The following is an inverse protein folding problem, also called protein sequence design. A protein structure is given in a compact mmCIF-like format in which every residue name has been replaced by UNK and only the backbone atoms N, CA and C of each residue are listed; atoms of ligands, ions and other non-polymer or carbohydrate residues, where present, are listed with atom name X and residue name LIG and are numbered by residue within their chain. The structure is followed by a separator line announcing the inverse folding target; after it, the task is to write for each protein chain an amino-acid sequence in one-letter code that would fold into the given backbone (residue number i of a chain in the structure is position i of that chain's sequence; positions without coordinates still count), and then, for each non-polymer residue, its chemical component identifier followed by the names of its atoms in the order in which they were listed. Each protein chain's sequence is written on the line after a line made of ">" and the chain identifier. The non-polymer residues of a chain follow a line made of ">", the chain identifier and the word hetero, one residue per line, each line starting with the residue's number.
data_IF_343289230698
#
_entry.id   IF_343289230698
#
_cell.length_a   1.000
_cell.length_b   1.000
_cell.length_c   1.000
_cell.angle_alpha   90.00
_cell.angle_beta   90.00
_cell.angle_gamma   90.00
#
_symmetry.space_group_name_H-M   'P 1'
#
loop_
_entity.id
_entity.type
_entity.pdbx_description
1 polymer ?
#
# COMPACT_ATOMS: atom_id res chain seq x y z
N UNK A 1 -20.02 45.84 -5.72
CA UNK A 1 -21.22 45.42 -6.07
C UNK A 1 -20.83 44.40 -7.14
N UNK A 2 -20.54 43.43 -7.25
CA UNK A 2 -19.85 42.66 -8.37
C UNK A 2 -19.68 41.07 -8.05
N UNK A 3 -19.81 40.32 -6.73
CA UNK A 3 -19.42 39.23 -6.78
C UNK A 3 -20.57 38.41 -6.46
N UNK A 4 -21.44 38.47 -6.53
CA UNK A 4 -22.61 37.66 -5.90
C UNK A 4 -23.12 36.08 -7.28
N UNK A 5 -22.63 37.21 -8.35
CA UNK A 5 -22.95 36.17 -9.66
C UNK A 5 -22.10 35.08 -9.94
N UNK A 6 -20.94 35.10 -8.85
CA UNK A 6 -19.83 34.09 -9.41
C UNK A 6 -20.01 32.67 -8.41
N UNK A 7 -20.73 33.16 -7.09
CA UNK A 7 -20.81 32.22 -6.13
C UNK A 7 -21.81 30.75 -6.81
N UNK A 8 -23.01 32.02 -7.77
CA UNK A 8 -24.21 30.90 -7.94
C UNK A 8 -23.86 30.20 -9.32
N UNK A 9 -23.15 30.26 -10.03
CA UNK A 9 -22.77 29.26 -10.77
C UNK A 9 -21.74 28.32 -10.69
N UNK A 10 -21.04 28.37 -9.53
CA UNK A 10 -20.37 27.38 -9.10
C UNK A 10 -21.62 26.40 -8.83
N UNK A 11 -22.43 26.60 -7.85
CA UNK A 11 -23.35 26.10 -6.98
C UNK A 11 -23.95 25.11 -7.94
N UNK A 12 -24.33 25.57 -9.78
CA UNK A 12 -24.78 24.45 -11.08
C UNK A 12 -24.25 23.56 -11.57
N UNK A 13 -22.94 23.99 -10.89
CA UNK A 13 -22.21 22.68 -11.32
C UNK A 13 -21.86 21.55 -10.57
N UNK A 14 -22.16 21.53 -10.16
CA UNK A 14 -22.18 20.50 -8.48
C UNK A 14 -23.75 20.19 -8.09
N UNK A 15 -24.32 18.63 -8.85
CA UNK A 15 -25.43 18.29 -8.33
C UNK A 15 -26.34 18.90 -7.34
N UNK A 16 -27.47 18.85 -7.79
CA UNK A 16 -28.17 19.33 -6.37
C UNK A 16 -28.24 18.43 -5.13
N UNK A 17 -28.08 17.18 -5.02
CA UNK A 17 -27.99 15.96 -4.02
C UNK A 17 -26.27 15.94 -3.58
N UNK A 18 -25.45 16.10 -4.33
CA UNK A 18 -23.96 16.39 -4.02
C UNK A 18 -23.81 17.28 -2.09
N UNK A 19 -23.77 16.39 -1.19
CA UNK A 19 -23.21 17.13 0.19
C UNK A 19 -21.98 16.70 -0.17
N UNK A 20 -21.49 18.15 0.12
CA UNK A 20 -19.90 18.32 0.41
C UNK A 20 -19.71 17.66 1.90
N UNK A 21 -19.11 16.29 2.08
CA UNK A 21 -18.61 16.20 3.00
C UNK A 21 -16.80 16.93 3.35
N UNK A 22 -17.26 18.32 4.38
CA UNK A 22 -16.31 18.72 4.74
C UNK A 22 -15.43 17.87 5.37
N UNK A 23 -14.38 17.76 5.47
CA UNK A 23 -13.08 17.20 6.49
C UNK A 23 -13.13 17.94 7.34
N UNK A 24 -12.80 17.74 8.87
CA UNK A 24 -12.65 18.52 10.30
C UNK A 24 -11.46 19.48 9.73
N UNK A 25 -10.66 19.38 8.45
CA UNK A 25 -9.77 20.25 8.11
C UNK A 25 -9.80 21.34 6.84
N UNK A 26 -10.93 21.24 6.28
CA UNK A 26 -11.90 22.15 5.50
C UNK A 26 -13.16 22.51 5.46
N UNK A 27 -13.01 23.87 5.59
CA UNK A 27 -14.87 24.61 5.96
C UNK A 27 -14.96 26.23 5.51
N UNK A 28 -15.47 26.67 5.29
CA UNK A 28 -15.65 27.92 4.87
C UNK A 28 -15.63 29.06 6.32
N UNK A 29 -15.27 29.74 5.67
CA UNK A 29 -14.19 30.79 6.68
C UNK A 29 -15.67 32.25 7.13
N UNK A 30 -15.67 32.84 7.69
CA UNK A 30 -15.94 34.30 8.34
C UNK A 30 -16.32 34.80 6.97
N UNK A 31 -15.10 35.23 6.44
CA UNK A 31 -15.24 35.94 4.85
C UNK A 31 -15.90 35.53 3.55
N UNK A 32 -16.67 34.29 4.07
CA UNK A 32 -17.20 33.21 3.18
C UNK A 32 -16.17 32.97 2.25
N UNK A 33 -14.54 32.52 2.28
CA UNK A 33 -13.76 32.35 1.56
C UNK A 33 -13.79 29.85 1.97
N UNK A 34 -13.09 29.44 1.32
CA UNK A 34 -13.04 27.99 1.51
C UNK A 34 -11.44 28.15 2.32
N UNK A 35 -11.49 27.66 3.17
CA UNK A 35 -10.50 27.52 3.75
C UNK A 35 -10.12 25.76 4.47
N UNK A 36 -8.68 25.40 4.55
CA UNK A 36 -8.05 24.60 4.33
C UNK A 36 -6.89 24.88 5.74
N UNK A 37 -7.39 23.79 6.82
CA UNK A 37 -6.62 24.37 8.04
C UNK A 37 -6.77 25.63 8.49
N UNK A 38 -5.82 26.18 8.88
CA UNK A 38 -5.59 27.87 8.94
C UNK A 38 -5.34 28.48 7.51
N UNK A 39 -5.59 27.84 6.49
CA UNK A 39 -5.11 28.82 4.77
C UNK A 39 -6.36 28.81 4.55
N UNK A 40 -6.67 30.41 3.94
CA UNK A 40 -7.23 30.89 3.42
C UNK A 40 -7.06 30.55 1.76
N UNK A 41 -7.78 29.78 0.78
CA UNK A 41 -7.56 29.32 -0.52
C UNK A 41 -7.47 30.30 -1.47
N UNK A 42 -8.48 31.02 -1.34
CA UNK A 42 -7.98 32.47 -2.04
C UNK A 42 -6.66 33.17 -2.06
N UNK A 43 -6.25 33.43 -0.84
CA UNK A 43 -4.95 33.42 -0.80
C UNK A 43 -3.36 33.12 -1.02
N UNK A 44 -3.93 31.51 -0.91
CA UNK A 44 -2.70 30.32 -1.55
C UNK A 44 -3.12 30.60 -2.93
N UNK A 45 -4.19 30.97 -3.50
CA UNK A 45 -4.17 30.80 -5.36
C UNK A 45 -3.56 32.27 -5.76
N UNK A 46 -3.88 33.28 -4.77
CA UNK A 46 -2.91 34.11 -5.13
C UNK A 46 -1.49 34.55 -5.02
N UNK A 47 -1.45 34.17 -4.23
CA UNK A 47 0.19 33.36 -3.79
C UNK A 47 0.83 32.69 -5.08
N UNK A 48 0.22 31.39 -5.22
CA UNK A 48 0.67 30.31 -6.30
C UNK A 48 0.40 29.84 -7.18
N UNK A 49 -0.92 30.46 -7.98
CA UNK A 49 -1.37 31.03 -9.07
C UNK A 49 -2.59 29.44 -8.53
N UNK A 50 -3.49 29.09 -10.39
CA UNK A 50 -3.99 28.39 -10.16
C UNK A 50 -4.09 27.59 -11.89
N UNK A 51 -4.05 26.10 -11.69
CA UNK A 51 -4.76 24.97 -10.69
C UNK A 51 -4.03 24.87 -9.72
N UNK A 52 -4.43 24.89 -8.40
CA UNK A 52 -3.39 24.74 -7.24
C UNK A 52 -4.16 23.39 -6.65
N UNK A 53 -3.03 22.59 -6.03
CA UNK A 53 -3.12 21.00 -5.71
C UNK A 53 -2.66 21.44 -4.16
N UNK A 54 -3.75 21.66 -3.09
CA UNK A 54 -3.68 21.54 -1.53
C UNK A 54 -3.76 20.28 -0.89
N UNK A 55 -2.59 19.92 -0.12
CA UNK A 55 -2.46 19.16 0.95
C UNK A 55 -2.71 19.15 2.08
N UNK A 56 -3.57 18.87 2.65
CA UNK A 56 -3.47 18.81 4.63
C UNK A 56 -2.61 18.07 5.13
N UNK A 57 -1.87 18.59 6.19
CA UNK A 57 -0.58 17.81 6.63
C UNK A 57 -1.31 17.21 7.66
N UNK A 58 -2.43 18.02 8.68
CA UNK A 58 -3.13 17.56 10.09
C UNK A 58 -3.84 16.45 9.26
N UNK A 59 -4.21 16.40 8.14
CA UNK A 59 -5.51 15.10 7.69
C UNK A 59 -4.51 14.13 7.45
N UNK A 60 -3.17 14.26 6.72
CA UNK A 60 -2.28 13.28 5.89
C UNK A 60 -1.82 12.61 7.90
N UNK A 61 -1.27 13.06 8.52
CA UNK A 61 -1.07 12.55 10.02
C UNK A 61 -2.28 11.81 10.71
N UNK A 62 -3.27 12.37 10.53
CA UNK A 62 -4.34 12.34 11.10
C UNK A 62 -5.15 10.74 10.24
N UNK A 63 -5.15 10.58 9.49
CA UNK A 63 -5.87 9.72 8.19
C UNK A 63 -4.37 7.96 8.91
N UNK A 64 -2.74 8.41 8.91
CA UNK A 64 -1.78 7.36 9.26
C UNK A 64 -2.06 7.43 10.84
N UNK A 65 -2.32 7.91 11.94
CA UNK A 65 -2.62 7.08 13.09
C UNK A 65 -3.49 6.64 13.39
N UNK A 66 -4.97 6.92 12.30
CA UNK A 66 -6.20 6.28 12.73
C UNK A 66 -5.83 5.00 12.12
N UNK A 67 -5.35 4.57 10.76
CA UNK A 67 -4.97 3.50 9.89
C UNK A 67 -4.07 2.24 10.88
N UNK A 68 -3.12 3.55 11.28
CA UNK A 68 -2.46 2.41 12.26
C UNK A 68 -2.92 1.62 13.69
N UNK A 69 -3.57 2.47 14.25
CA UNK A 69 -4.15 2.58 15.34
C UNK A 69 -5.43 1.41 15.31
N UNK A 70 -6.03 1.60 13.82
CA UNK A 70 -6.75 0.38 13.47
C UNK A 70 -6.61 -0.76 13.86
N UNK A 71 -4.94 -1.22 13.06
CA UNK A 71 -4.78 -2.51 13.02
C UNK A 71 -3.84 -2.70 14.66
N UNK A 72 -3.19 -1.72 15.22
CA UNK A 72 -2.59 -2.32 16.28
C UNK A 72 -3.47 -2.21 17.55
N UNK A 73 -5.26 -1.99 17.43
CA UNK A 73 -5.81 -2.76 18.45
C UNK A 73 -6.67 -3.64 18.00
N UNK A 74 -6.13 -4.04 17.14
CA UNK A 74 -6.99 -5.37 16.63
C UNK A 74 -6.11 -6.86 16.29
N UNK A 75 -4.36 -6.64 16.13
CA UNK A 75 -4.06 -7.78 15.84
C UNK A 75 -2.89 -7.86 17.11
N UNK A 76 -2.49 -8.75 17.78
CA UNK A 76 -1.71 -8.76 18.59
C UNK A 76 -0.20 -9.03 18.73
N UNK A 77 0.17 -8.93 17.51
CA UNK A 77 1.67 -8.89 16.66
C UNK A 77 1.65 -8.05 16.44
N UNK A 78 3.06 -7.92 15.97
CA UNK A 78 3.73 -6.33 15.85
C UNK A 78 3.62 -6.08 14.19
N UNK A 79 2.83 -5.05 13.97
CA UNK A 79 2.15 -4.07 12.90
C UNK A 79 3.27 -2.94 12.20
N UNK A 80 3.96 -2.77 10.93
CA UNK A 80 4.60 -2.09 10.12
C UNK A 80 3.34 -1.60 8.98
N UNK A 81 3.61 -0.02 9.15
CA UNK A 81 2.90 0.62 7.99
C UNK A 81 3.42 1.13 7.09
N UNK A 82 4.21 0.62 5.88
CA UNK A 82 4.66 1.07 4.66
C UNK A 82 3.81 1.58 3.82
N UNK A 83 4.22 3.04 3.94
CA UNK A 83 3.90 4.28 2.74
C UNK A 83 3.96 3.82 1.21
N UNK A 84 2.94 3.84 0.69
CA UNK A 84 3.13 3.41 -1.08
C UNK A 84 3.67 4.21 -1.70
N UNK A 85 4.77 4.82 -1.68
CA UNK A 85 5.25 6.57 -2.36
C UNK A 85 4.47 6.78 -3.44
N UNK A 86 4.69 5.39 -4.09
CA UNK A 86 3.76 5.71 -5.66
C UNK A 86 2.50 6.37 -5.71
N UNK A 87 1.68 6.60 -4.32
CA UNK A 87 0.30 7.45 -4.55
C UNK A 87 0.89 8.38 -4.47
N UNK A 88 1.69 8.99 -3.91
CA UNK A 88 2.35 10.84 -3.67
C UNK A 88 3.44 10.17 -2.99
N UNK A 89 4.72 10.53 -3.92
CA UNK A 89 6.37 10.42 -3.70
C UNK A 89 6.74 12.04 -3.07
N UNK A 90 5.95 12.62 -3.17
CA UNK A 90 6.30 14.51 -2.38
C UNK A 90 7.57 14.25 -1.08
N UNK A 91 8.56 14.84 -1.28
CA UNK A 91 9.65 14.88 -0.26
C UNK A 91 8.91 15.21 1.10
N UNK A 92 8.17 16.13 0.92
CA UNK A 92 7.27 16.70 2.38
C UNK A 92 6.44 15.83 2.60
N UNK A 93 5.84 14.69 1.88
CA UNK A 93 5.05 13.90 2.28
C UNK A 93 5.45 12.72 2.91
N UNK A 94 6.84 12.11 2.30
CA UNK A 94 6.93 11.40 2.42
C UNK A 94 8.33 11.85 3.91
N UNK A 95 8.69 13.12 4.05
CA UNK A 95 9.46 13.35 5.30
C UNK A 95 8.27 13.45 6.69
N UNK A 96 7.17 14.09 6.31
CA UNK A 96 5.54 13.67 7.55
C UNK A 96 5.82 12.40 7.63
N UNK A 97 5.67 11.57 6.88
CA UNK A 97 5.45 10.09 7.05
C UNK A 97 6.36 9.70 7.94
N UNK A 98 7.73 9.79 7.71
CA UNK A 98 9.07 9.52 8.52
C UNK A 98 8.69 10.00 9.79
N UNK A 99 8.53 11.27 10.58
CA UNK A 99 8.10 11.93 11.37
C UNK A 99 6.60 10.57 11.96
N UNK A 100 5.97 10.37 11.77
CA UNK A 100 4.89 9.72 12.24
C UNK A 100 5.24 8.19 11.92
N UNK A 101 6.51 7.95 12.22
CA UNK A 101 6.71 6.36 11.96
C UNK A 101 6.29 5.34 11.15
N UNK A 102 6.47 5.44 9.43
CA UNK A 102 5.71 4.70 8.58
C UNK A 102 7.10 4.67 7.71
N UNK A 103 7.29 3.19 7.44
CA UNK A 103 8.49 2.97 6.35
C UNK A 103 7.84 3.32 5.23
N UNK A 104 7.82 2.51 3.94
CA UNK A 104 8.12 3.33 2.89
C UNK A 104 7.68 1.60 1.73
N UNK A 105 7.27 1.35 0.79
CA UNK A 105 7.48 0.80 -0.15
C UNK A 105 7.68 1.94 -1.32
N UNK A 106 8.60 0.76 -1.97
CA UNK A 106 9.46 1.86 -3.19
C UNK A 106 9.05 0.65 -4.34
N UNK A 107 9.17 1.47 -5.81
CA UNK A 107 8.93 0.45 -7.31
C UNK A 107 10.01 1.65 -7.82
N UNK A 108 11.12 1.70 -7.18
CA UNK A 108 12.19 2.57 -8.36
C UNK A 108 13.18 3.31 -7.93
N UNK A 109 14.39 3.33 -8.23
CA UNK A 109 15.45 4.22 -7.43
C UNK A 109 14.91 5.93 -7.33
N UNK A 110 13.55 6.65 -7.86
CA UNK A 110 14.02 7.69 -7.63
C UNK A 110 13.00 7.76 -6.20
N UNK A 111 11.77 6.64 -6.16
CA UNK A 111 11.09 6.54 -4.85
C UNK A 111 11.86 6.14 -3.26
N UNK A 112 12.99 5.27 -3.74
CA UNK A 112 14.09 4.81 -2.87
C UNK A 112 14.96 6.64 -2.40
N UNK A 113 15.50 6.92 -2.98
CA UNK A 113 15.96 8.28 -3.03
C UNK A 113 15.50 9.07 -2.40
N UNK A 114 14.38 9.76 -2.75
CA UNK A 114 13.43 10.43 -1.72
C UNK A 114 12.85 9.99 -0.33
N UNK A 115 12.70 8.44 -0.34
CA UNK A 115 12.94 8.06 1.39
C UNK A 115 13.61 8.00 2.14
N UNK A 116 14.53 7.88 1.49
CA UNK A 116 16.57 8.28 2.30
C UNK A 116 16.55 9.32 2.67
N UNK A 117 16.37 10.81 1.50
CA UNK A 117 16.24 11.72 1.64
C UNK A 117 15.78 12.74 2.56
N UNK A 118 14.16 12.36 2.89
CA UNK A 118 13.44 12.56 4.01
C UNK A 118 13.88 11.97 5.22
N UNK A 119 15.19 11.25 5.27
CA UNK A 119 15.65 10.92 6.46
C UNK A 119 15.06 9.16 6.87
N UNK A 120 13.95 8.67 6.34
CA UNK A 120 13.35 7.49 6.65
C UNK A 120 14.29 6.44 7.06
N UNK A 121 14.37 5.52 7.69
CA UNK A 121 15.62 4.43 8.08
C UNK A 121 14.97 3.41 7.06
N UNK A 122 16.37 2.70 6.45
CA UNK A 122 16.09 2.58 5.26
C UNK A 122 15.70 0.38 5.97
N UNK A 123 16.14 0.22 7.28
CA UNK A 123 15.44 -1.14 7.47
C UNK A 123 13.96 -0.99 7.39
N UNK A 124 12.93 0.30 7.34
CA UNK A 124 11.71 -0.16 7.21
C UNK A 124 11.24 0.50 5.84
N UNK A 125 11.74 0.53 4.86
CA UNK A 125 11.63 0.71 3.34
C UNK A 125 12.23 -0.87 2.79
N UNK A 126 11.16 -1.08 1.93
CA UNK A 126 10.67 -2.29 0.97
C UNK A 126 10.81 -1.65 -0.17
N UNK A 127 11.75 -2.15 -1.42
CA UNK A 127 11.80 -2.68 -2.44
C UNK A 127 10.38 -3.61 -3.63
N UNK A 128 9.62 -2.97 -3.83
CA UNK A 128 9.10 -3.50 -4.99
C UNK A 128 9.17 -3.59 -6.42
N UNK A 129 8.37 -4.87 -7.16
CA UNK A 129 8.43 -4.57 -8.20
C UNK A 129 8.96 -5.48 -8.83
N UNK A 130 8.59 -5.87 -10.37
CA UNK A 130 9.18 -7.05 -11.19
C UNK A 130 10.14 -6.41 -12.23
N UNK A 131 10.64 -7.07 -12.65
CA UNK A 131 12.30 -6.74 -13.83
C UNK A 131 13.41 -5.35 -13.22
N UNK A 132 13.24 -5.36 -11.64
CA UNK A 132 14.57 -4.27 -11.42
C UNK A 132 15.61 -4.39 -11.33
N UNK A 133 16.16 -3.18 -12.16
CA UNK A 133 17.27 -3.15 -13.04
C UNK A 133 18.74 -3.79 -12.05
N UNK A 134 19.95 -3.91 -12.20
CA UNK A 134 20.97 -3.90 -11.28
C UNK A 134 21.53 -2.47 -10.16
N UNK A 135 20.94 -1.54 -10.86
CA UNK A 135 21.11 -0.07 -10.60
C UNK A 135 20.25 -0.20 -9.35
N UNK A 136 18.86 -0.38 -8.98
CA UNK A 136 18.07 -0.50 -8.11
C UNK A 136 18.44 -1.51 -6.83
N UNK A 137 18.53 -2.52 -7.92
CA UNK A 137 19.18 -3.83 -6.43
C UNK A 137 20.76 -3.02 -6.09
N UNK A 138 21.44 -2.72 -6.52
CA UNK A 138 22.31 -1.89 -6.05
C UNK A 138 22.21 -1.23 -4.85
N UNK A 139 21.21 -0.34 -5.46
CA UNK A 139 21.22 1.16 -4.40
C UNK A 139 20.06 0.53 -2.97
N UNK A 140 19.63 -0.47 -3.08
CA UNK A 140 19.02 -1.00 -2.23
C UNK A 140 19.54 -1.88 -1.38
N UNK A 141 20.38 -2.55 -1.36
CA UNK A 141 21.22 -3.43 -0.88
C UNK A 141 22.41 -2.55 -0.02
N UNK A 142 23.18 -1.15 -0.93
CA UNK A 142 23.96 -0.60 -0.18
C UNK A 142 23.86 0.21 1.01
N UNK A 143 22.19 0.12 0.62
CA UNK A 143 21.50 1.51 1.92
C UNK A 143 20.92 0.26 3.03
N UNK A 144 20.75 -1.39 2.68
CA UNK A 144 19.81 -2.03 3.85
C UNK A 144 18.59 -2.23 3.39
N UNK A 145 18.26 -1.48 2.48
CA UNK A 145 16.08 -1.94 2.31
C UNK A 145 16.30 -3.36 2.16
N UNK A 146 15.43 -4.11 2.63
CA UNK A 146 14.11 -5.47 2.22
C UNK A 146 13.93 -5.23 0.52
N UNK A 147 14.16 -6.21 -0.08
CA UNK A 147 13.96 -6.60 -1.49
C UNK A 147 12.57 -7.72 -1.63
N UNK A 148 11.46 -7.54 -2.28
CA UNK A 148 10.51 -8.33 -2.66
C UNK A 148 10.59 -8.69 -3.91
N UNK A 149 11.32 -10.29 -3.87
CA UNK A 149 11.66 -10.35 -5.25
C UNK A 149 10.75 -11.19 -6.27
N UNK A 150 10.48 -11.14 -7.13
CA UNK A 150 9.46 -11.58 -8.80
C UNK A 150 10.03 -12.77 -8.78
N UNK A 151 11.61 -13.08 -8.72
CA UNK A 151 11.97 -14.47 -9.97
C UNK A 151 12.77 -14.69 -9.05
N UNK A 152 12.78 -16.01 -9.88
CA UNK A 152 14.54 -16.97 -9.00
C UNK A 152 15.55 -15.90 -9.84
N UNK A 153 15.44 -15.19 -11.26
CA UNK A 153 16.57 -14.39 -11.70
C UNK A 153 17.14 -13.18 -10.71
N UNK A 154 16.33 -12.85 -10.13
CA UNK A 154 16.62 -11.54 -8.93
C UNK A 154 17.10 -12.46 -8.15
N UNK A 155 16.65 -13.08 -7.34
CA UNK A 155 17.16 -13.98 -6.42
C UNK A 155 19.41 -14.25 -6.75
N UNK A 156 18.93 -14.81 -7.86
CA UNK A 156 20.41 -14.95 -8.61
C UNK A 156 21.58 -13.34 -8.97
N UNK A 157 21.22 -12.69 -9.40
CA UNK A 157 21.09 -11.25 -8.96
C UNK A 157 21.48 -10.64 -8.15
N UNK A 158 21.14 -10.27 -6.94
CA UNK A 158 21.17 -10.04 -5.36
C UNK A 158 21.95 -10.83 -5.04
N UNK A 159 22.00 -12.34 -5.23
CA UNK A 159 23.54 -12.95 -4.77
C UNK A 159 24.69 -12.40 -4.98
N UNK A 160 24.79 -12.11 -6.53
CA UNK A 160 25.92 -11.96 -6.83
C UNK A 160 26.63 -10.38 -6.32
N UNK A 161 25.54 -9.20 -6.66
CA UNK A 161 25.38 -7.75 -5.95
C UNK A 161 26.00 -7.86 -4.47
N UNK A 162 25.07 -8.59 -3.41
CA UNK A 162 24.97 -8.26 -2.44
C UNK A 162 27.06 -9.13 -1.81
N UNK A 163 27.32 -10.18 -2.95
CA UNK A 163 28.99 -10.73 -2.45
C UNK A 163 30.00 -9.83 -3.00
N UNK A 164 29.78 -8.80 -3.98
CA UNK A 164 30.19 -8.22 -4.80
C UNK A 164 30.23 -6.31 -3.44
N UNK A 165 29.96 -6.06 -2.95
CA UNK A 165 29.50 -4.81 -2.14
C UNK A 165 29.92 -5.51 -0.39
N UNK A 166 30.15 -7.20 -0.46
CA UNK A 166 30.17 -7.41 0.88
C UNK A 166 29.44 -7.20 1.98
N UNK A 167 28.07 -7.21 1.26
CA UNK A 167 26.87 -6.85 2.77
C UNK A 167 25.55 -8.10 2.18
N UNK A 168 24.72 -8.23 3.86
CA UNK A 168 23.78 -8.78 3.88
C UNK A 168 22.32 -8.15 3.19
N UNK A 169 21.75 -9.07 2.82
CA UNK A 169 20.45 -8.31 2.30
C UNK A 169 19.09 -9.34 2.62
N UNK A 170 18.48 -8.25 3.07
CA UNK A 170 16.88 -8.91 3.27
C UNK A 170 16.22 -9.12 2.09
N UNK A 171 15.43 -9.94 2.19
CA UNK A 171 14.49 -10.47 1.08
C UNK A 171 12.77 -10.61 1.60
N UNK A 172 12.25 -10.48 0.80
CA UNK A 172 10.67 -10.73 0.69
C UNK A 172 10.46 -11.70 -0.45
N UNK A 173 9.23 -12.29 -0.71
CA UNK A 173 8.96 -13.32 -1.69
C UNK A 173 7.71 -12.46 -1.89
N UNK A 174 7.72 -12.41 -3.61
CA UNK A 174 6.01 -11.99 -3.72
C UNK A 174 5.24 -13.34 -4.51
N UNK A 175 4.26 -13.51 -4.05
CA UNK A 175 3.32 -14.69 -4.12
C UNK A 175 2.76 -14.31 -5.24
N UNK A 176 2.03 -15.23 -6.09
CA UNK A 176 1.09 -15.51 -6.44
C UNK A 176 0.05 -16.53 -6.43
N UNK A 177 -0.44 -15.73 -5.41
CA UNK A 177 -2.35 -16.52 -4.39
C UNK A 177 -2.55 -16.91 -5.58
N UNK A 178 -3.28 -18.33 -4.91
CA UNK A 178 -4.32 -18.74 -5.31
C UNK A 178 -5.60 -18.28 -5.12
N UNK A 179 -6.43 -17.58 -5.73
CA UNK A 179 -7.59 -17.16 -5.25
C UNK A 179 -8.83 -17.56 -5.83
N UNK A 180 -9.26 -18.70 -5.58
CA UNK A 180 -10.25 -19.41 -6.50
C UNK A 180 -11.52 -19.45 -5.80
N UNK A 181 -11.31 -18.90 -3.96
CA UNK A 181 -12.84 -18.25 -3.94
C UNK A 181 -13.53 -16.92 -4.10
N UNK A 182 -12.38 -16.81 -4.69
CA UNK A 182 -13.16 -14.89 -4.87
C UNK A 182 -13.04 -14.89 -6.80
N UNK A 183 -12.99 -16.49 -7.48
CA UNK A 183 -12.54 -16.25 -9.15
C UNK A 183 -13.28 -15.71 -9.91
N UNK A 184 -14.66 -15.98 -9.53
CA UNK A 184 -16.09 -15.34 -10.29
C UNK A 184 -16.43 -14.04 -10.00
N UNK A 185 -15.62 -13.40 -8.86
CA UNK A 185 -15.56 -11.81 -7.97
C UNK A 185 -15.31 -11.04 -9.63
N UNK A 186 -16.36 -9.89 -9.73
CA UNK A 186 -15.88 -8.81 -10.41
C UNK A 186 -16.42 -7.59 -9.39
N UNK A 187 -15.63 -6.76 -9.92
CA UNK A 187 -15.73 -5.09 -9.11
C UNK A 187 -14.24 -5.13 -8.40
N UNK A 188 -13.61 -6.19 -8.21
CA UNK A 188 -11.91 -6.50 -7.51
C UNK A 188 -11.23 -6.24 -8.62
N UNK A 189 -10.67 -4.94 -8.78
CA UNK A 189 -9.45 -4.91 -10.33
C UNK A 189 -8.24 -5.14 -9.79
N UNK A 190 -7.10 -6.61 -9.86
CA UNK A 190 -6.12 -6.62 -10.14
C UNK A 190 -5.30 -5.27 -10.56
N UNK A 191 -5.55 -5.54 -12.45
CA UNK A 191 -5.07 -4.56 -12.90
C UNK A 191 -5.65 -4.41 -14.48
N UNK A 192 -6.81 -4.99 -14.81
CA UNK A 192 -7.71 -5.40 -15.74
C UNK A 192 -8.99 -5.75 -15.55
N UNK A 193 -9.45 -5.46 -16.86
CA UNK A 193 -11.26 -5.87 -16.91
C UNK A 193 -11.35 -7.68 -16.57
N UNK A 194 -12.63 -8.13 -16.27
CA UNK A 194 -12.79 -9.17 -15.86
C UNK A 194 -13.24 -9.69 -14.64
N UNK A 195 -12.81 -11.41 -14.47
CA UNK A 195 -13.15 -11.81 -13.17
C UNK A 195 -11.57 -11.91 -12.62
N UNK A 196 -11.84 -12.01 -11.32
CA UNK A 196 -10.66 -11.93 -10.54
C UNK A 196 -9.65 -13.16 -11.10
N UNK A 197 -10.26 -14.20 -11.59
CA UNK A 197 -9.11 -15.70 -12.29
C UNK A 197 -8.91 -15.28 -13.10
N UNK A 198 -9.16 -14.47 -14.02
CA UNK A 198 -8.80 -14.22 -15.61
C UNK A 198 -7.54 -12.88 -15.43
N UNK A 199 -8.14 -12.22 -14.25
CA UNK A 199 -6.62 -11.37 -14.23
C UNK A 199 -5.28 -11.69 -13.60
N UNK A 200 -5.77 -13.10 -12.18
CA UNK A 200 -4.69 -13.10 -11.65
C UNK A 200 -3.96 -14.48 -13.09
N UNK A 201 -4.41 -15.17 -13.95
CA UNK A 201 -4.39 -15.71 -14.86
C UNK A 201 -3.41 -15.25 -15.56
N UNK A 202 -3.49 -14.04 -15.99
CA UNK A 202 -2.73 -12.56 -16.85
C UNK A 202 -1.53 -12.26 -16.12
N UNK A 203 -1.84 -12.06 -15.15
CA UNK A 203 -1.08 -11.44 -14.43
C UNK A 203 0.72 -12.17 -14.45
N UNK A 204 1.33 -10.83 -14.55
CA UNK A 204 3.26 -11.20 -14.65
C UNK A 204 3.69 -11.31 -13.38
N UNK A 205 3.07 -11.07 -12.42
CA UNK A 205 3.68 -10.55 -11.03
C UNK A 205 3.75 -11.54 -10.04
N UNK A 206 4.97 -12.40 -8.95
CA UNK A 206 4.48 -13.32 -8.06
C UNK A 206 4.91 -14.46 -8.55
N UNK A 207 5.10 -15.81 -7.72
CA UNK A 207 5.93 -16.98 -7.58
C UNK A 207 4.49 -17.57 -7.27
N UNK A 208 4.54 -19.08 -8.40
CA UNK A 208 4.00 -20.19 -7.62
C UNK A 208 3.99 -20.84 -6.28
N UNK A 209 3.24 -21.43 -6.06
CA UNK A 209 3.72 -22.14 -4.79
C UNK A 209 4.96 -23.36 -4.90
N UNK A 210 5.25 -23.89 -6.10
CA UNK A 210 6.40 -24.50 -6.34
C UNK A 210 7.61 -23.57 -6.76
N UNK A 211 7.40 -22.64 -7.15
CA UNK A 211 8.68 -21.80 -7.58
C UNK A 211 8.99 -21.22 -6.18
N UNK A 212 7.91 -20.60 -5.14
CA UNK A 212 8.24 -19.67 -3.83
C UNK A 212 8.80 -20.72 -2.84
N UNK A 213 8.64 -22.71 -3.17
CA UNK A 213 9.59 -23.18 -2.48
C UNK A 213 10.93 -23.36 -2.92
N UNK A 214 11.34 -23.39 -4.17
CA UNK A 214 12.14 -23.71 -4.72
C UNK A 214 12.88 -22.29 -4.34
N UNK A 215 12.82 -21.39 -4.35
CA UNK A 215 13.60 -20.21 -4.15
C UNK A 215 14.06 -19.29 -2.54
N UNK A 216 12.98 -20.35 -1.75
CA UNK A 216 13.09 -20.12 -0.18
C UNK A 216 14.30 -21.57 -0.17
N UNK A 217 14.14 -22.78 -0.24
CA UNK A 217 15.56 -23.48 -0.59
C UNK A 217 17.00 -23.13 -1.23
N UNK A 218 16.83 -22.04 -2.23
CA UNK A 218 17.77 -21.57 -2.67
C UNK A 218 18.72 -20.30 -2.06
N UNK A 219 17.87 -19.85 -1.16
CA UNK A 219 18.08 -18.64 -0.65
C UNK A 219 18.64 -19.02 0.62
N UNK A 220 18.32 -19.86 1.58
CA UNK A 220 18.36 -20.47 2.46
C UNK A 220 20.09 -21.05 2.77
N UNK A 221 20.61 -21.42 1.00
CA UNK A 221 22.11 -21.86 1.06
C UNK A 221 22.82 -20.42 0.91
N UNK A 222 22.65 -19.55 0.82
CA UNK A 222 23.35 -18.16 0.50
C UNK A 222 23.40 -17.72 1.96
N UNK A 223 24.72 -17.71 2.11
CA UNK A 223 25.33 -16.77 3.48
C UNK A 223 24.54 -15.75 3.70
N UNK A 224 24.61 -14.59 3.28
CA UNK A 224 24.70 -13.52 2.81
C UNK A 224 23.02 -12.80 2.35
N UNK A 225 22.42 -13.73 2.25
CA UNK A 225 20.56 -13.72 2.17
C UNK A 225 19.73 -14.05 3.03
N UNK A 226 18.69 -12.79 3.73
CA UNK A 226 17.98 -13.35 4.94
C UNK A 226 17.01 -13.19 4.48
N UNK A 227 15.64 -14.41 4.51
CA UNK A 227 14.58 -14.18 4.10
C UNK A 227 13.80 -13.89 5.30
N UNK A 228 12.89 -13.04 4.79
CA UNK A 228 12.01 -11.64 5.73
C UNK A 228 10.68 -11.90 5.66
N UNK A 229 10.16 -11.95 4.34
CA UNK A 229 8.56 -11.40 3.97
C UNK A 229 8.23 -12.35 3.36
N UNK A 230 6.64 -12.67 2.99
CA UNK A 230 6.09 -13.39 1.69
C UNK A 230 5.10 -11.87 1.65
N UNK A 231 5.07 -11.39 0.59
CA UNK A 231 4.38 -10.53 0.28
C UNK A 231 3.60 -10.67 -1.41
N UNK A 232 1.87 -9.93 -1.02
CA UNK A 232 0.93 -9.82 -1.81
C UNK A 232 0.22 -8.80 -2.20
N UNK A 233 -0.49 -8.35 -3.35
CA UNK A 233 -0.72 -7.10 -3.29
C UNK A 233 -1.77 -7.57 -4.11
N UNK A 234 -3.32 -7.33 -3.81
CA UNK A 234 -4.64 -7.97 -4.26
C UNK A 234 -5.14 -6.64 -5.51
N UNK A 235 -4.99 -6.25 -4.84
CA UNK A 235 -5.94 -4.50 -5.67
C UNK A 235 -5.80 -3.25 -5.79
N UNK A 236 -6.64 -2.52 -6.30
CA UNK A 236 -6.10 -1.09 -6.30
C UNK A 236 -8.25 -0.40 -5.95
N UNK A 237 -8.23 0.55 -5.20
CA UNK A 237 -9.29 1.33 -4.54
C UNK A 237 -10.66 0.37 -4.72
N UNK A 238 -10.64 -0.91 -3.86
CA UNK A 238 -11.69 -1.70 -3.33
C UNK A 238 -12.38 -1.59 -2.09
N UNK A 239 -13.15 -1.42 -2.07
CA UNK A 239 -14.00 -0.93 -1.24
C UNK A 239 -14.90 -1.69 -0.71
N UNK A 240 -14.64 -3.09 -1.01
CA UNK A 240 -15.12 -4.53 0.23
C UNK A 240 -13.86 -5.16 0.93
N UNK A 241 -14.21 -5.26 2.68
CA UNK A 241 -13.47 -6.01 2.95
C UNK A 241 -12.96 -7.22 2.86
N UNK A 242 -13.93 -8.22 2.40
CA UNK A 242 -13.94 -9.44 2.71
C UNK A 242 -12.87 -10.26 1.49
N UNK A 243 -12.68 -9.31 0.19
CA UNK A 243 -11.60 -9.72 -0.87
C UNK A 243 -10.17 -9.82 -0.27
N UNK A 244 -10.05 -8.94 0.91
CA UNK A 244 -9.03 -8.49 1.58
C UNK A 244 -7.99 -9.79 2.37
N UNK A 245 -9.87 -10.13 3.35
CA UNK A 245 -9.53 -10.85 4.59
C UNK A 245 -9.35 -12.57 3.80
N UNK A 246 -10.31 -12.87 2.59
CA UNK A 246 -9.43 -14.10 2.03
C UNK A 246 -7.80 -14.06 1.29
N UNK A 247 -7.97 -13.16 0.75
CA UNK A 247 -6.02 -12.90 0.41
C UNK A 247 -5.24 -12.88 1.76
N UNK A 248 -5.43 -12.54 3.05
CA UNK A 248 -4.82 -12.76 4.26
C UNK A 248 -5.16 -13.89 4.32
N UNK A 249 -6.17 -14.75 5.18
CA UNK A 249 -6.18 -16.25 4.49
C UNK A 249 -5.28 -17.05 3.93
N UNK A 250 -5.36 -16.75 2.61
CA UNK A 250 -4.75 -17.32 1.94
C UNK A 250 -3.08 -17.22 1.70
N UNK A 251 -2.47 -16.00 2.12
CA UNK A 251 -1.30 -15.94 3.03
C UNK A 251 -0.47 -16.82 4.05
N UNK A 252 -1.66 -16.33 4.88
CA UNK A 252 -1.62 -17.69 6.05
C UNK A 252 -1.41 -19.18 5.72
N UNK A 253 -2.74 -19.31 4.92
CA UNK A 253 -1.90 -20.74 4.51
C UNK A 253 -1.01 -20.80 3.65
N UNK A 254 -0.28 -20.33 2.68
CA UNK A 254 0.56 -20.10 2.00
C UNK A 254 1.91 -20.36 2.71
N UNK A 255 2.04 -19.26 4.18
CA UNK A 255 3.19 -19.74 5.37
C UNK A 255 2.79 -20.60 5.98
N UNK A 256 1.56 -21.62 5.84
CA UNK A 256 2.15 -23.06 6.14
C UNK A 256 2.29 -23.65 5.24
N UNK A 257 2.00 -23.69 4.18
CA UNK A 257 2.94 -24.43 2.70
C UNK A 257 3.93 -24.17 2.76
N UNK A 258 4.81 -23.38 2.91
CA UNK A 258 6.51 -22.85 3.04
C UNK A 258 6.82 -23.58 4.12
N UNK A 259 6.46 -23.51 5.31
CA UNK A 259 7.28 -24.16 6.40
C UNK A 259 6.81 -25.60 6.51
N UNK A 260 5.75 -26.33 5.57
CA UNK A 260 5.96 -28.06 5.27
C UNK A 260 7.15 -28.17 4.34
N UNK A 261 7.35 -27.17 3.91
CA UNK A 261 8.24 -28.00 2.07
C UNK A 261 9.45 -27.33 2.51
N UNK A 262 9.90 -26.72 2.96
CA UNK A 262 11.06 -25.50 3.61
C UNK A 262 11.92 -25.78 4.62
N UNK A 263 11.04 -25.87 5.75
CA UNK A 263 11.53 -25.83 7.38
C UNK A 263 11.29 -23.87 7.81
N UNK A 264 11.32 -23.18 6.69
CA UNK A 264 11.19 -21.95 7.04
C UNK A 264 9.65 -21.57 7.20
N UNK A 265 9.75 -20.70 8.56
CA UNK A 265 8.49 -19.97 8.44
C UNK A 265 8.33 -18.50 7.86
N UNK A 266 7.92 -17.68 7.17
CA UNK A 266 7.73 -16.20 7.16
C UNK A 266 7.04 -15.59 8.29
N UNK A 267 8.33 -15.04 9.17
CA UNK A 267 7.90 -13.68 10.46
C UNK A 267 7.52 -12.84 10.17
N UNK A 268 7.19 -12.31 8.70
CA UNK A 268 6.37 -11.51 8.13
C UNK A 268 5.20 -11.92 7.34
N UNK A 269 4.12 -10.84 7.23
CA UNK A 269 3.23 -11.03 5.96
C UNK A 269 3.03 -9.42 5.71
N UNK A 270 3.46 -9.25 3.88
CA UNK A 270 2.92 -8.10 3.59
C UNK A 270 1.69 -8.32 2.58
N UNK A 271 0.68 -7.78 3.26
CA UNK A 271 -0.48 -7.78 2.74
C UNK A 271 -0.68 -6.74 1.65
N UNK A 272 0.13 -6.09 1.10
CA UNK A 272 0.05 -5.29 0.14
C UNK A 272 -1.09 -4.07 0.68
N UNK A 273 -1.89 -3.33 0.02
CA UNK A 273 -2.71 -2.09 -0.04
C UNK A 273 -4.05 -2.34 -0.95
N UNK A 274 -4.40 -0.82 -1.05
CA UNK A 274 -5.42 -0.80 -2.50
C UNK A 274 -6.94 -0.85 -2.05
N UNK A 275 -7.02 -0.71 -0.60
CA UNK A 275 -8.33 -0.63 0.36
C UNK A 275 -8.65 1.44 -0.09
N UNK A 276 -9.51 1.23 -0.19
CA UNK A 276 -10.43 2.66 -0.16
C UNK A 276 -10.67 2.63 1.50
N UNK A 277 -11.10 4.34 1.65
CA UNK A 277 -11.64 4.70 2.94
C UNK A 277 -12.39 5.97 2.87
N UNK A 278 -13.62 5.95 3.04
CA UNK A 278 -14.82 6.29 2.94
C UNK A 278 -15.28 7.05 1.49
N UNK A 279 -14.51 7.33 0.64
CA UNK A 279 -14.81 7.67 -1.04
C UNK A 279 -14.56 6.80 -1.93
N UNK A 280 -15.50 5.98 -2.69
CA UNK A 280 -15.30 5.32 -3.61
C UNK A 280 -15.36 5.91 -5.29
N UNK A 281 -14.12 6.51 -5.83
CA UNK A 281 -13.84 7.29 -6.65
C UNK A 281 -14.06 6.00 -8.20
N UNK A 282 -15.32 5.80 -8.41
CA UNK A 282 -15.90 5.10 -9.77
C UNK A 282 -15.23 6.10 -10.87
N UNK A 283 -14.50 5.42 -12.21
CA UNK A 283 -14.06 5.77 -13.30
C UNK A 283 -15.58 5.69 -14.40
N UNK A 284 -16.83 6.52 -14.11
CA UNK A 284 -17.45 6.06 -15.19
C UNK A 284 -18.83 7.08 -14.96
N UNK A 285 -19.76 6.97 -15.62
CA UNK A 285 -21.18 7.58 -15.96
C UNK A 285 -21.61 7.90 -14.54
N UNK A 286 -21.86 6.24 -14.32
CA UNK A 286 -22.52 6.02 -13.10
C UNK A 286 -21.76 5.75 -11.17
N UNK A 287 -20.58 6.28 -11.33
CA UNK A 287 -19.96 6.39 -10.10
C UNK A 287 -20.32 7.13 -9.22
N UNK A 288 -20.96 6.49 -8.12
CA UNK A 288 -21.81 6.87 -6.95
C UNK A 288 -20.40 7.37 -5.72
N UNK A 289 -20.61 8.44 -5.37
CA UNK A 289 -19.92 8.27 -4.13
C UNK A 289 -20.72 8.22 -2.90
N UNK A 290 -20.53 6.89 -2.22
CA UNK A 290 -21.27 6.41 -0.92
C UNK A 290 -20.03 6.89 0.45
N UNK A 291 -20.14 7.70 1.37
CA UNK A 291 -19.37 8.02 2.20
C UNK A 291 -20.22 7.45 3.54
N UNK A 292 -21.28 6.75 3.08
CA UNK A 292 -22.36 6.31 4.62
C UNK A 292 -21.79 4.81 4.61
N UNK A 293 -21.97 4.49 3.73
CA UNK A 293 -21.56 2.73 3.68
C UNK A 293 -20.18 1.94 2.99
N UNK A 294 -19.03 3.06 3.03
CA UNK A 294 -18.18 2.61 2.32
C UNK A 294 -17.30 2.15 3.66
N UNK A 295 -16.07 1.15 3.60
CA UNK A 295 -15.81 0.44 4.88
C UNK A 295 -14.88 1.74 5.44
N UNK A 296 -14.41 1.56 6.51
CA UNK A 296 -13.36 2.13 7.80
C UNK A 296 -12.29 1.51 7.18
N UNK A 297 -11.18 2.08 7.94
CA UNK A 297 -10.07 1.34 8.59
C UNK A 297 -9.86 0.34 9.70
N UNK A 298 -11.14 0.39 10.56
CA UNK A 298 -11.41 -0.57 11.57
C UNK A 298 -12.64 -1.58 10.92
N UNK A 299 -13.08 -1.50 9.90
CA UNK A 299 -13.57 -2.69 9.16
C UNK A 299 -12.71 -3.86 8.58
N UNK A 300 -11.52 -2.95 7.42
CA UNK A 300 -10.78 -3.90 7.07
C UNK A 300 -9.42 -4.45 8.33
N UNK A 301 -9.28 -3.76 9.03
CA UNK A 301 -7.99 -4.05 10.58
C UNK A 301 -9.07 -5.52 11.13
N UNK A 302 -10.20 -4.95 11.47
CA UNK A 302 -10.88 -6.18 12.40
C UNK A 302 -11.24 -7.72 11.54
N UNK A 303 -11.73 -7.32 10.35
CA UNK A 303 -12.06 -8.31 9.62
C UNK A 303 -10.37 -9.54 8.96
N UNK A 304 -9.36 -8.78 8.64
CA UNK A 304 -8.09 -9.32 8.35
C UNK A 304 -7.67 -9.97 9.52
N UNK A 305 -7.00 -9.21 10.70
CA UNK A 305 -6.50 -9.42 11.67
C UNK A 305 -7.20 -10.79 12.58
N UNK A 306 -8.68 -10.43 12.39
CA UNK A 306 -9.41 -12.26 13.21
C UNK A 306 -8.74 -13.00 12.37
N UNK A 307 -8.99 -12.69 10.56
CA UNK A 307 -8.63 -14.24 9.67
C UNK A 307 -7.47 -14.74 9.67
N UNK A 308 -6.45 -13.57 10.29
CA UNK A 308 -4.65 -14.04 10.61
C UNK A 308 -4.85 -14.90 11.60
N UNK A 309 -5.38 -14.42 12.80
CA UNK A 309 -4.86 -14.82 13.70
C UNK A 309 -5.79 -16.84 13.85
N UNK A 310 -7.11 -16.86 12.89
CA UNK A 310 -8.22 -18.05 13.55
C UNK A 310 -6.93 -18.64 12.24
N UNK A 311 -6.68 -18.58 11.31
CA UNK A 311 -6.02 -19.70 10.47
C UNK A 311 -4.65 -19.76 11.01
N UNK A 312 -3.78 -18.53 11.64
CA UNK A 312 -2.73 -18.89 12.51
C UNK A 312 -2.71 -19.94 13.18
N UNK A 313 -3.97 -19.98 14.01
CA UNK A 313 -3.84 -21.05 14.94
C UNK A 313 -4.28 -22.22 14.49
N UNK A 314 -4.98 -22.68 13.43
CA UNK A 314 -5.18 -23.92 12.87
C UNK A 314 -3.43 -24.60 12.48
N UNK A 315 -2.53 -23.97 11.78
CA UNK A 315 -1.05 -24.03 11.88
C UNK A 315 -0.17 -24.04 12.64
N UNK A 316 -0.22 -23.63 13.67
CA UNK A 316 0.62 -23.07 15.29
C UNK A 316 1.99 -22.73 14.24
N UNK A 317 1.47 -21.41 13.93
CA UNK A 317 2.21 -20.35 13.06
C UNK A 317 2.74 -19.31 13.93
#
# INVERSE_FOLDING_TARGET
>A
MGNSQNSEKIVELVPKDYKLSYSDFVGIGNNGNLWVEDCDVEELVKEYGSPLLIISESQFRQSFRQFKKAFTDNYNGEVEILYANKSNNSLALRHIMNQEGGGGDCFGVNEMYISLLAGTNPKTLVLNGSNKQDEELEMAISNGLCINIDSMDELSRISNISTKLNKTVEIGIRLALDLDSLADKTGVSMHGPGTLKEQSDSTKWGMSREQTVEIVKAAQQIENIHLKETHFHLSRMTNEVEPFAVMAREMVTWSHYIKENTGWTPPCIDIGGGWTYGRWYGTGPNSQIDDQNAPKYIDYAKRISEVISEEAAKYDL
#
